data_IF_644616713756
#
_entry.id   IF_644616713756
#
_cell.length_a   1.000
_cell.length_b   1.000
_cell.length_c   1.000
_cell.angle_alpha   90.00
_cell.angle_beta   90.00
_cell.angle_gamma   90.00
#
_symmetry.space_group_name_H-M   'P 1'
#
loop_
_entity.id
_entity.type
_entity.pdbx_description
1 polymer ?
#
# COMPACT_ATOMS: atom_id res chain seq x y z
N UNK A 1 -26.31 53.29 -40.87
CA UNK A 1 -24.85 52.99 -41.51
C UNK A 1 -24.41 53.38 -40.35
N UNK A 2 -23.18 52.37 -39.86
CA UNK A 2 -22.20 53.25 -38.71
C UNK A 2 -21.11 52.52 -39.17
N UNK A 3 -20.26 53.66 -39.66
CA UNK A 3 -18.96 53.66 -39.76
C UNK A 3 -18.01 52.70 -38.84
N UNK A 4 -17.43 51.63 -38.20
CA UNK A 4 -16.22 50.96 -37.75
C UNK A 4 -15.02 51.91 -38.27
N UNK A 5 -14.64 52.59 -38.36
CA UNK A 5 -13.00 53.34 -38.30
C UNK A 5 -12.12 51.80 -37.89
N UNK A 6 -11.64 51.24 -38.38
CA UNK A 6 -10.62 50.32 -38.41
C UNK A 6 -9.39 51.35 -38.25
N UNK A 7 -8.79 51.65 -36.87
CA UNK A 7 -7.73 52.06 -36.85
C UNK A 7 -6.97 51.47 -37.35
N UNK A 8 -5.93 52.16 -38.00
CA UNK A 8 -4.36 51.32 -38.61
C UNK A 8 -3.68 50.54 -37.81
N UNK A 9 -3.58 48.94 -37.57
CA UNK A 9 -2.57 48.73 -36.90
C UNK A 9 -1.15 49.04 -36.93
N UNK A 10 -0.70 49.63 -36.27
CA UNK A 10 0.68 50.24 -35.72
C UNK A 10 1.88 49.42 -35.45
N UNK A 11 1.57 48.04 -34.85
CA UNK A 11 2.02 47.27 -34.57
C UNK A 11 2.02 46.12 -34.49
N UNK A 12 2.83 44.66 -35.02
CA UNK A 12 2.85 43.50 -34.85
C UNK A 12 1.87 43.11 -34.00
N UNK A 13 0.98 42.27 -34.67
CA UNK A 13 0.03 41.26 -33.40
C UNK A 13 0.83 40.42 -32.83
N UNK A 14 -0.03 40.29 -31.22
CA UNK A 14 0.62 39.50 -30.50
C UNK A 14 0.71 37.82 -31.38
N UNK A 15 -0.39 37.40 -31.96
CA UNK A 15 -0.37 36.27 -32.83
C UNK A 15 0.53 36.13 -33.76
N UNK A 16 1.29 37.52 -34.32
CA UNK A 16 2.47 36.94 -35.07
C UNK A 16 3.69 36.78 -34.52
N UNK A 17 4.01 37.58 -33.48
CA UNK A 17 4.97 37.47 -32.89
C UNK A 17 5.27 36.19 -31.71
N UNK A 18 4.13 35.65 -31.12
CA UNK A 18 3.97 34.50 -30.71
C UNK A 18 4.55 33.31 -31.76
N UNK A 19 4.40 33.52 -33.18
CA UNK A 19 4.90 32.03 -33.64
C UNK A 19 6.69 32.06 -33.99
N UNK A 20 7.20 33.09 -33.65
CA UNK A 20 8.52 33.29 -33.34
C UNK A 20 9.19 33.27 -31.98
N UNK A 21 7.76 32.93 -30.81
CA UNK A 21 8.81 33.37 -29.77
C UNK A 21 8.59 31.53 -29.33
N UNK A 22 9.74 30.75 -28.89
CA UNK A 22 10.01 29.53 -28.18
C UNK A 22 9.07 29.38 -27.36
N UNK A 23 8.92 27.79 -26.99
CA UNK A 23 7.30 27.77 -26.67
C UNK A 23 7.82 26.32 -25.19
N UNK A 24 8.16 26.97 -23.99
CA UNK A 24 8.76 25.66 -23.33
C UNK A 24 7.70 24.68 -23.02
N UNK A 25 8.17 23.24 -23.32
CA UNK A 25 7.30 22.27 -23.06
C UNK A 25 7.53 21.42 -21.78
N UNK A 26 6.92 21.08 -20.86
CA UNK A 26 6.63 20.31 -19.84
C UNK A 26 7.06 18.80 -19.87
N UNK A 27 7.30 17.56 -18.90
CA UNK A 27 7.60 16.76 -19.26
C UNK A 27 5.92 15.90 -19.33
N UNK A 28 5.53 14.45 -19.88
CA UNK A 28 4.77 13.75 -19.99
C UNK A 28 4.01 13.92 -18.55
N UNK A 29 2.67 14.59 -18.21
CA UNK A 29 2.49 13.93 -16.81
C UNK A 29 1.10 13.09 -17.10
N UNK A 30 1.80 11.73 -15.88
CA UNK A 30 0.64 10.64 -15.82
C UNK A 30 -0.32 11.11 -14.82
N UNK A 31 -1.31 11.34 -14.74
CA UNK A 31 -2.76 11.30 -13.53
C UNK A 31 -2.53 10.19 -12.94
N UNK A 32 -2.30 8.96 -12.93
CA UNK A 32 -2.42 7.71 -12.38
C UNK A 32 -1.34 8.00 -11.51
N UNK A 33 -0.20 8.71 -11.27
CA UNK A 33 0.87 8.68 -10.69
C UNK A 33 0.16 9.05 -8.97
N UNK A 34 0.40 8.16 -7.93
CA UNK A 34 -0.13 8.23 -6.79
C UNK A 34 1.70 8.21 -5.78
N UNK A 35 1.38 8.93 -4.69
CA UNK A 35 2.64 9.04 -3.65
C UNK A 35 2.94 7.52 -3.31
N UNK A 36 2.36 6.49 -3.73
CA UNK A 36 2.45 5.12 -2.73
C UNK A 36 2.91 4.78 -1.95
N UNK A 37 2.66 5.08 -1.11
CA UNK A 37 2.65 5.26 0.53
C UNK A 37 3.32 4.20 1.19
N UNK A 38 1.98 2.80 0.57
CA UNK A 38 2.59 1.52 1.19
C UNK A 38 3.61 1.17 0.89
N UNK A 39 4.55 1.54 -0.59
CA UNK A 39 5.78 0.67 -0.90
C UNK A 39 6.89 1.64 0.11
N UNK A 40 6.69 2.47 0.56
CA UNK A 40 7.42 3.45 1.43
C UNK A 40 7.51 2.78 2.55
N UNK A 41 6.28 2.46 3.17
CA UNK A 41 6.07 2.04 4.14
C UNK A 41 6.78 0.40 5.07
N UNK A 42 6.61 -0.32 3.91
CA UNK A 42 6.60 -1.73 3.53
C UNK A 42 8.30 -1.87 4.06
N UNK A 43 8.72 -3.08 4.74
CA UNK A 43 10.22 -3.07 5.35
C UNK A 43 10.37 -4.48 3.97
N UNK A 44 10.98 -3.58 2.97
CA UNK A 44 11.96 -4.86 1.99
C UNK A 44 12.99 -5.17 2.71
N UNK A 45 12.83 -6.81 2.58
CA UNK A 45 13.94 -7.93 2.93
C UNK A 45 14.27 -8.34 1.38
N UNK A 46 15.36 -8.49 1.35
CA UNK A 46 16.54 -9.05 -0.11
C UNK A 46 16.35 -10.65 -0.16
N UNK A 47 15.45 -11.12 -1.34
CA UNK A 47 15.88 -12.58 -0.99
C UNK A 47 16.30 -13.54 -2.41
N UNK A 48 17.83 -13.91 -1.71
CA UNK A 48 19.03 -14.32 -2.60
C UNK A 48 18.44 -15.67 -3.56
N UNK A 49 18.05 -16.25 -2.66
CA UNK A 49 17.43 -17.50 -3.13
C UNK A 49 16.05 -17.36 -4.23
N UNK A 50 15.35 -16.28 -4.87
CA UNK A 50 14.12 -16.33 -5.70
C UNK A 50 12.71 -17.18 -4.61
N UNK A 51 13.06 -17.69 -3.20
CA UNK A 51 12.25 -17.72 -2.07
C UNK A 51 12.25 -17.32 -0.79
N UNK A 52 10.95 -17.00 0.13
CA UNK A 52 11.14 -16.69 1.08
C UNK A 52 10.21 -17.91 1.84
N UNK A 53 10.76 -18.43 3.08
CA UNK A 53 10.27 -19.39 3.87
C UNK A 53 10.10 -18.84 5.28
N UNK A 54 8.77 -19.09 5.91
CA UNK A 54 8.08 -18.45 7.00
C UNK A 54 8.68 -19.60 7.81
N UNK A 55 9.45 -20.00 8.67
CA UNK A 55 9.19 -21.29 9.71
C UNK A 55 8.68 -20.88 11.06
N UNK A 56 7.64 -21.64 11.14
CA UNK A 56 6.80 -21.26 12.48
C UNK A 56 7.09 -22.43 13.53
N UNK A 57 6.40 -22.15 14.58
CA UNK A 57 6.50 -23.22 15.20
C UNK A 57 5.43 -24.43 15.05
N UNK A 58 5.36 -25.35 15.56
CA UNK A 58 4.21 -26.77 15.65
C UNK A 58 3.58 -26.12 16.00
N UNK A 59 2.26 -26.21 16.09
CA UNK A 59 0.87 -25.86 16.46
C UNK A 59 -0.14 -26.86 16.82
N UNK A 60 0.53 -27.93 16.57
CA UNK A 60 -0.34 -29.62 16.61
C UNK A 60 -0.16 -29.58 18.46
N UNK A 61 -1.45 -29.90 18.80
CA UNK A 61 -2.17 -30.47 19.92
C UNK A 61 -1.49 -32.11 19.86
N UNK A 62 -0.60 -31.72 20.69
CA UNK A 62 -0.04 -33.04 20.98
C UNK A 62 -0.77 -33.57 22.42
N UNK A 63 -1.95 -34.90 22.49
CA UNK A 63 -2.80 -34.60 23.54
C UNK A 63 -1.83 -35.07 25.18
N UNK A 64 -1.65 -34.42 26.02
CA UNK A 64 -1.24 -34.49 27.25
C UNK A 64 -0.02 -33.07 27.53
N UNK A 65 -0.26 -32.35 26.97
CA UNK A 65 0.55 -30.89 26.67
C UNK A 65 -0.26 -29.55 26.75
N UNK A 66 0.53 -28.74 27.61
CA UNK A 66 -0.28 -27.61 27.87
C UNK A 66 0.32 -26.61 26.91
N UNK A 67 -0.32 -25.94 26.39
CA UNK A 67 -0.77 -24.96 25.02
C UNK A 67 -0.89 -23.30 25.66
N UNK A 68 0.16 -22.13 24.88
CA UNK A 68 -0.17 -21.16 24.87
C UNK A 68 -1.66 -20.74 24.74
N UNK A 69 -1.60 -19.26 24.92
CA UNK A 69 -3.33 -18.45 24.17
C UNK A 69 -2.80 -18.83 22.15
N UNK A 70 -1.79 -18.43 22.02
CA UNK A 70 -1.87 -18.83 20.61
C UNK A 70 -1.41 -20.47 20.08
N UNK A 71 -1.97 -21.43 20.81
CA UNK A 71 -1.76 -22.94 20.58
C UNK A 71 -0.89 -23.94 20.26
N UNK A 72 0.29 -23.26 20.80
CA UNK A 72 1.93 -23.59 20.56
C UNK A 72 1.61 -24.09 21.85
N UNK A 73 2.62 -25.57 22.09
CA UNK A 73 3.22 -25.92 23.69
C UNK A 73 3.54 -25.15 24.12
N UNK A 74 3.40 -24.98 24.99
CA UNK A 74 4.20 -24.25 26.13
C UNK A 74 5.81 -24.98 26.79
N UNK A 75 6.72 -23.99 27.10
CA UNK A 75 7.67 -24.23 27.01
C UNK A 75 7.69 -24.11 28.68
N UNK A 76 8.23 -25.41 29.51
CA UNK A 76 8.46 -25.49 30.63
C UNK A 76 9.27 -24.78 31.07
N UNK A 77 9.45 -24.01 31.81
CA UNK A 77 10.34 -22.61 32.55
C UNK A 77 9.84 -22.83 34.14
N UNK A 78 10.88 -23.03 34.75
CA UNK A 78 11.18 -23.39 35.66
C UNK A 78 11.81 -21.95 36.67
N UNK A 79 11.44 -21.33 37.30
CA UNK A 79 12.02 -20.21 38.08
C UNK A 79 11.81 -20.26 39.92
N UNK A 80 12.83 -20.83 40.30
CA UNK A 80 13.49 -21.22 42.10
C UNK A 80 14.18 -19.94 42.15
N UNK A 81 13.93 -19.65 43.25
CA UNK A 81 14.60 -18.54 44.33
C UNK A 81 15.62 -19.27 45.16
N UNK A 82 15.31 -20.58 45.54
CA UNK A 82 16.47 -21.47 46.30
C UNK A 82 16.55 -22.73 45.83
N UNK A 83 17.24 -23.23 45.65
CA UNK A 83 17.70 -24.75 45.35
C UNK A 83 17.87 -25.11 43.79
N UNK A 84 18.63 -25.92 43.63
CA UNK A 84 19.11 -26.77 42.21
C UNK A 84 17.73 -27.34 41.61
N UNK A 85 16.62 -26.79 41.53
CA UNK A 85 15.68 -28.05 40.84
C UNK A 85 16.13 -28.37 39.35
N UNK A 86 15.84 -29.84 39.36
CA UNK A 86 16.45 -30.62 38.08
C UNK A 86 15.56 -30.21 36.61
N UNK A 87 15.91 -29.79 35.81
CA UNK A 87 15.11 -28.77 34.72
C UNK A 87 13.93 -29.71 33.75
N UNK A 88 13.20 -29.70 33.93
CA UNK A 88 12.52 -30.65 32.81
C UNK A 88 13.12 -30.40 31.38
N UNK A 89 13.24 -31.08 30.59
CA UNK A 89 13.70 -31.06 29.51
C UNK A 89 12.52 -31.31 28.37
N UNK A 90 12.77 -29.55 27.85
CA UNK A 90 11.33 -29.45 26.95
C UNK A 90 12.45 -28.86 25.39
N UNK A 91 12.22 -29.07 24.50
CA UNK A 91 12.35 -28.83 23.26
C UNK A 91 10.83 -28.02 22.10
N UNK A 92 11.13 -27.27 21.54
CA UNK A 92 11.13 -26.37 20.69
C UNK A 92 10.38 -26.95 19.01
N UNK A 93 9.28 -27.64 18.81
CA UNK A 93 9.40 -28.35 17.54
C UNK A 93 8.88 -27.17 16.57
N UNK A 94 9.47 -27.30 15.34
CA UNK A 94 9.00 -26.26 14.16
C UNK A 94 8.16 -27.29 13.15
N UNK A 95 7.42 -26.54 12.56
CA UNK A 95 6.45 -27.14 11.18
C UNK A 95 7.18 -27.69 10.42
N UNK A 96 6.95 -28.78 10.10
CA UNK A 96 7.32 -29.54 8.88
C UNK A 96 7.41 -29.23 7.51
N UNK A 97 5.94 -28.03 7.64
CA UNK A 97 5.81 -27.53 6.04
C UNK A 97 5.45 -26.07 6.06
N UNK A 98 6.63 -25.34 6.23
CA UNK A 98 6.58 -23.98 6.36
C UNK A 98 5.90 -23.96 5.19
N UNK A 99 5.20 -22.39 4.97
CA UNK A 99 4.99 -21.82 3.98
C UNK A 99 6.11 -21.10 2.91
N UNK A 100 5.92 -21.20 1.63
CA UNK A 100 6.70 -20.66 0.77
C UNK A 100 6.39 -19.62 -0.43
N UNK A 101 7.09 -18.52 -0.07
CA UNK A 101 6.64 -17.57 -1.09
C UNK A 101 7.85 -17.08 -2.20
N UNK A 102 7.34 -18.00 -3.46
CA UNK A 102 8.49 -17.81 -4.62
C UNK A 102 8.89 -15.70 -5.34
N UNK A 103 9.55 -14.95 -5.18
CA UNK A 103 9.64 -14.37 -6.35
C UNK A 103 8.65 -14.01 -7.65
N UNK A 104 7.87 -12.88 -7.69
CA UNK A 104 6.80 -12.85 -8.68
C UNK A 104 7.54 -11.42 -9.58
N UNK A 105 7.93 -11.96 -10.99
CA UNK A 105 8.43 -10.76 -11.82
C UNK A 105 7.33 -10.68 -12.65
N UNK A 106 7.11 -9.27 -12.19
CA UNK A 106 6.48 -7.95 -13.73
C UNK A 106 6.90 -7.78 -14.70
N UNK A 107 6.94 -7.82 -15.88
CA UNK A 107 7.63 -7.51 -17.11
C UNK A 107 6.66 -6.38 -18.20
N UNK A 108 7.62 -5.70 -18.58
CA UNK A 108 6.69 -4.76 -20.07
C UNK A 108 8.01 -4.49 -20.75
N UNK A 109 7.12 -4.45 -21.98
CA UNK A 109 8.06 -3.97 -23.48
C UNK A 109 7.72 -3.06 -23.85
N UNK A 110 8.65 -2.01 -23.74
CA UNK A 110 8.42 -0.81 -24.69
C UNK A 110 9.04 -0.71 -26.09
N UNK A 111 8.33 0.35 -26.70
CA UNK A 111 8.73 0.21 -28.43
C UNK A 111 8.57 1.37 -28.70
N UNK A 112 10.28 1.97 -29.11
CA UNK A 112 9.66 3.83 -30.15
C UNK A 112 10.43 3.44 -31.14
N UNK A 113 10.24 3.89 -31.89
CA UNK A 113 10.28 3.96 -33.22
C UNK A 113 11.27 4.86 -33.66
N UNK A 114 12.42 4.34 -34.18
CA UNK A 114 14.34 4.76 -34.50
C UNK A 114 13.54 6.33 -34.92
N UNK A 115 12.83 6.57 -36.19
CA UNK A 115 12.47 7.65 -36.48
C UNK A 115 11.97 8.28 -35.56
N UNK A 116 11.39 8.89 -34.48
CA UNK A 116 10.60 9.12 -33.93
C UNK A 116 11.59 9.53 -32.44
N UNK A 117 12.51 8.70 -32.26
CA UNK A 117 13.78 8.82 -31.34
C UNK A 117 14.56 9.48 -32.05
N UNK A 118 14.97 9.80 -33.42
CA UNK A 118 15.72 10.47 -33.99
C UNK A 118 15.50 11.66 -34.22
N UNK A 119 14.62 12.01 -34.88
CA UNK A 119 13.93 13.37 -35.32
C UNK A 119 13.52 14.05 -34.26
N UNK A 120 12.54 13.85 -32.69
CA UNK A 120 11.85 14.31 -31.80
C UNK A 120 12.88 14.01 -30.53
N UNK A 121 13.55 14.05 -30.69
CA UNK A 121 14.26 13.82 -29.15
C UNK A 121 15.16 15.67 -28.81
N UNK A 122 15.00 16.53 -29.90
CA UNK A 122 15.81 17.68 -29.55
C UNK A 122 15.75 18.18 -28.73
N UNK A 123 14.08 18.77 -27.82
CA UNK A 123 13.73 19.12 -26.55
C UNK A 123 14.06 18.00 -25.19
N UNK A 124 13.70 16.98 -25.59
CA UNK A 124 13.60 15.82 -24.77
C UNK A 124 13.67 14.39 -25.08
N UNK A 125 14.44 13.77 -24.46
CA UNK A 125 13.98 12.16 -25.26
C UNK A 125 13.24 11.56 -25.34
N UNK A 126 12.48 10.99 -26.07
CA UNK A 126 11.39 10.27 -26.43
C UNK A 126 11.76 8.98 -25.51
N UNK A 127 13.00 8.22 -25.64
CA UNK A 127 12.94 7.14 -25.15
C UNK A 127 12.50 7.04 -23.73
N UNK A 128 13.73 7.85 -23.13
CA UNK A 128 13.87 7.95 -21.59
C UNK A 128 12.54 8.48 -21.06
N UNK A 129 11.29 9.09 -21.83
CA UNK A 129 10.21 9.28 -21.64
C UNK A 129 9.43 8.93 -21.62
N UNK A 130 9.12 7.70 -22.21
CA UNK A 130 8.20 6.10 -22.23
C UNK A 130 8.90 5.14 -21.74
N UNK A 131 10.48 4.66 -21.01
CA UNK A 131 10.36 4.33 -20.15
C UNK A 131 10.39 5.00 -18.46
N UNK A 132 10.19 6.08 -18.23
CA UNK A 132 9.87 6.71 -17.06
C UNK A 132 8.80 6.61 -16.84
N UNK A 133 7.69 6.72 -17.69
CA UNK A 133 6.19 6.26 -17.87
C UNK A 133 6.31 5.04 -17.36
N UNK A 134 6.58 4.11 -18.20
CA UNK A 134 6.03 2.99 -17.98
C UNK A 134 6.84 2.25 -16.32
N UNK A 135 8.31 2.74 -15.98
CA UNK A 135 8.22 2.32 -14.74
C UNK A 135 7.23 2.73 -13.66
N UNK A 136 7.00 4.24 -13.93
CA UNK A 136 5.78 4.86 -12.85
C UNK A 136 4.67 3.88 -13.25
N UNK A 137 4.18 3.70 -14.11
CA UNK A 137 3.00 2.14 -14.14
C UNK A 137 3.06 0.98 -13.64
N UNK A 138 4.23 0.72 -13.81
CA UNK A 138 5.02 -0.85 -12.73
C UNK A 138 4.85 -0.61 -11.60
N UNK A 139 5.34 0.47 -11.43
CA UNK A 139 5.29 1.29 -9.97
C UNK A 139 3.62 1.17 -9.12
N UNK A 140 2.98 1.18 -9.90
CA UNK A 140 1.57 1.78 -9.58
C UNK A 140 0.85 0.10 -9.40
N UNK A 141 1.65 -0.50 -10.28
CA UNK A 141 0.74 -1.94 -10.55
C UNK A 141 1.44 -2.61 -9.24
N UNK A 142 2.80 -2.58 -9.00
CA UNK A 142 3.49 -3.39 -8.15
C UNK A 142 2.46 -2.95 -6.57
N UNK A 143 2.31 -2.04 -6.24
CA UNK A 143 1.49 -1.46 -5.47
C UNK A 143 0.22 -2.12 -5.19
N UNK A 144 -0.64 -2.62 -6.53
CA UNK A 144 -2.06 -2.73 -6.56
C UNK A 144 -1.64 -4.58 -6.19
N UNK A 145 -0.85 -5.25 -6.56
CA UNK A 145 -0.46 -6.61 -6.42
C UNK A 145 -0.13 -6.96 -4.75
N UNK A 146 0.36 -6.17 -4.46
CA UNK A 146 0.62 -6.55 -2.87
C UNK A 146 -0.92 -6.55 -2.30
N UNK A 147 -1.86 -5.38 -2.96
CA UNK A 147 -2.82 -5.27 -2.25
C UNK A 147 -4.05 -6.54 -2.52
N UNK A 148 -4.19 -6.91 -3.34
CA UNK A 148 -5.38 -7.02 -4.04
C UNK A 148 -4.53 -8.88 -5.08
N UNK A 149 -3.47 -9.06 -5.01
CA UNK A 149 -3.07 -10.25 -5.79
C UNK A 149 -3.85 -11.72 -5.39
N UNK A 150 -4.54 -11.99 -6.01
CA UNK A 150 -5.63 -13.06 -5.91
C UNK A 150 -4.68 -14.48 -6.23
N UNK A 151 -3.86 -14.53 -6.97
CA UNK A 151 -3.07 -16.00 -7.28
C UNK A 151 -3.83 -16.52 -8.55
N UNK A 152 -4.21 -15.83 -9.45
CA UNK A 152 -5.08 -15.73 -10.41
C UNK A 152 -6.43 -16.99 -9.93
N UNK A 153 -6.86 -17.18 -9.05
CA UNK A 153 -7.99 -17.64 -8.28
C UNK A 153 -7.34 -19.32 -7.60
N UNK A 154 -5.87 -19.28 -8.01
CA UNK A 154 -5.06 -19.93 -6.96
C UNK A 154 -5.41 -19.45 -5.59
N UNK A 155 -5.62 -19.86 -4.27
CA UNK A 155 -5.50 -19.35 -2.95
C UNK A 155 -3.65 -19.57 -2.37
N UNK A 156 -3.14 -20.92 -2.92
CA UNK A 156 -1.99 -20.87 -2.72
C UNK A 156 -0.89 -19.86 -2.81
N UNK A 157 -1.27 -19.74 -4.23
CA UNK A 157 -0.92 -18.33 -5.01
C UNK A 157 -1.01 -17.31 -4.82
N UNK A 158 -1.88 -16.87 -4.11
CA UNK A 158 -2.16 -15.70 -3.86
C UNK A 158 -1.27 -15.29 -2.70
N UNK A 159 -1.04 -13.84 -2.84
CA UNK A 159 -0.03 -13.15 -1.94
C UNK A 159 -0.42 -11.88 -1.14
N UNK A 160 -1.92 -11.33 -2.07
CA UNK A 160 -2.42 -10.04 -1.39
C UNK A 160 -2.73 -9.85 0.02
N UNK A 161 -2.26 -8.84 0.40
CA UNK A 161 -2.63 -8.54 1.91
C UNK A 161 -4.29 -9.00 2.02
N UNK A 162 -5.46 -8.46 1.22
CA UNK A 162 -6.35 -8.42 1.27
C UNK A 162 -7.05 -10.28 1.47
N UNK A 163 -6.17 -10.80 0.57
CA UNK A 163 -6.31 -12.44 0.29
C UNK A 163 -5.75 -13.40 1.38
N UNK A 164 -4.60 -13.20 1.87
CA UNK A 164 -4.06 -13.59 3.20
C UNK A 164 -4.23 -13.38 4.40
N UNK A 165 -5.49 -12.40 4.67
CA UNK A 165 -5.85 -12.25 5.97
C UNK A 165 -6.92 -13.43 6.75
N UNK A 166 -6.04 -13.75 8.04
CA UNK A 166 -6.63 -15.12 8.35
C UNK A 166 -8.22 -14.52 8.71
N UNK A 167 -9.38 -15.55 8.85
CA UNK A 167 -10.90 -15.19 8.78
C UNK A 167 -10.74 -14.87 10.59
N UNK A 168 -9.96 -15.02 11.46
CA UNK A 168 -9.92 -14.72 13.02
C UNK A 168 -9.77 -13.05 13.03
N UNK A 169 -8.77 -12.30 12.01
CA UNK A 169 -8.86 -11.07 11.49
C UNK A 169 -9.61 -10.39 10.51
N UNK A 170 -10.75 -11.22 9.86
CA UNK A 170 -11.65 -10.17 9.23
C UNK A 170 -12.51 -10.06 10.25
N UNK A 171 -13.18 -8.19 10.38
CA UNK A 171 -13.98 -7.66 10.81
C UNK A 171 -15.28 -7.04 9.94
N UNK A 172 -16.02 -7.13 9.90
CA UNK A 172 -17.12 -6.33 9.83
C UNK A 172 -18.03 -5.30 10.09
N UNK A 173 -18.06 -3.89 9.52
CA UNK A 173 -18.39 -3.03 10.03
C UNK A 173 -19.87 -2.80 10.40
N UNK A 174 -20.44 -2.43 12.06
CA UNK A 174 -21.60 -2.77 12.41
C UNK A 174 -22.63 -2.09 11.83
N UNK A 175 -22.53 -0.60 11.14
CA UNK A 175 -23.56 0.29 10.63
C UNK A 175 -23.12 0.82 9.21
N UNK A 176 -22.21 0.22 8.52
CA UNK A 176 -21.77 0.40 7.25
C UNK A 176 -20.61 1.47 7.19
N UNK A 177 -20.78 2.66 7.10
CA UNK A 177 -19.47 3.40 7.77
C UNK A 177 -18.37 3.30 8.55
N UNK A 178 -17.48 2.83 8.48
CA UNK A 178 -16.19 3.30 9.47
C UNK A 178 -16.62 3.76 10.97
N UNK A 179 -16.64 3.53 11.75
CA UNK A 179 -16.96 3.51 13.18
C UNK A 179 -15.34 4.00 14.35
N UNK A 180 -15.56 5.23 14.98
CA UNK A 180 -14.12 4.62 15.95
C UNK A 180 -14.06 3.76 16.79
N UNK A 181 -15.46 2.95 16.64
CA UNK A 181 -15.55 1.35 17.37
C UNK A 181 -14.86 0.50 16.66
N UNK A 182 -15.01 0.32 15.49
CA UNK A 182 -14.50 -0.75 14.23
C UNK A 182 -13.22 -0.44 14.10
N UNK A 183 -12.76 0.88 14.49
CA UNK A 183 -11.33 0.37 14.24
C UNK A 183 -10.36 0.89 16.19
N UNK A 184 -11.20 0.55 16.92
CA UNK A 184 -11.30 -0.08 18.39
C UNK A 184 -10.63 -1.63 18.61
N UNK A 185 -11.93 -2.08 17.31
CA UNK A 185 -11.94 -3.33 17.21
C UNK A 185 -10.62 -4.37 16.31
N UNK A 186 -10.35 -3.53 15.24
CA UNK A 186 -8.98 -3.52 14.59
C UNK A 186 -7.76 -3.50 15.37
N UNK A 187 -7.82 -2.84 16.26
CA UNK A 187 -6.69 -2.78 16.99
C UNK A 187 -6.72 -3.29 18.31
N UNK A 188 -7.96 -4.10 18.54
CA UNK A 188 -7.98 -5.28 20.04
C UNK A 188 -6.99 -6.34 19.06
N UNK A 189 -7.62 -6.79 17.77
CA UNK A 189 -6.62 -7.76 17.05
C UNK A 189 -5.58 -7.92 16.75
N UNK A 190 -5.09 -6.61 16.28
CA UNK A 190 -3.53 -5.96 16.65
C UNK A 190 -2.91 -5.44 17.12
N UNK A 191 -3.42 -5.69 18.62
CA UNK A 191 -2.51 -5.24 20.15
C UNK A 191 -1.01 -5.05 19.95
N UNK A 192 -0.44 -6.16 19.56
CA UNK A 192 1.02 -6.24 19.78
C UNK A 192 2.00 -4.95 19.19
N UNK A 193 1.72 -4.42 17.91
CA UNK A 193 2.45 -3.52 18.10
C UNK A 193 1.74 -3.02 16.44
N UNK A 194 0.37 -2.33 16.19
CA UNK A 194 0.61 -1.90 15.12
C UNK A 194 1.17 -0.87 14.82
N UNK A 195 0.91 -0.97 12.88
CA UNK A 195 1.95 0.26 12.63
C UNK A 195 1.22 1.32 11.66
N UNK A 196 0.44 0.92 11.30
CA UNK A 196 -0.05 1.78 10.44
C UNK A 196 -1.59 1.42 9.84
N UNK A 197 -2.91 1.91 9.48
CA UNK A 197 -4.08 1.42 8.89
C UNK A 197 -3.53 1.97 7.54
N UNK A 198 -4.14 1.05 6.55
CA UNK A 198 -4.44 1.75 5.08
C UNK A 198 -5.93 1.71 4.68
N UNK A 199 -6.15 2.74 4.22
CA UNK A 199 -7.80 2.96 3.84
C UNK A 199 -7.75 3.71 2.60
N UNK A 200 -8.99 3.43 1.73
CA UNK A 200 -8.94 4.38 0.64
C UNK A 200 -9.52 5.65 1.25
N UNK A 201 -8.98 6.51 0.03
CA UNK A 201 -9.59 8.21 0.53
C UNK A 201 -10.79 8.59 0.95
N UNK A 202 -11.75 7.67 0.52
CA UNK A 202 -13.06 7.76 0.44
C UNK A 202 -13.69 7.23 1.94
N UNK A 203 -13.10 6.52 2.22
CA UNK A 203 -13.53 5.59 4.00
C UNK A 203 -12.55 6.36 4.84
N UNK A 204 -11.49 7.17 4.56
CA UNK A 204 -10.89 8.19 5.37
C UNK A 204 -11.98 9.02 5.61
N UNK A 205 -12.23 10.23 4.73
CA UNK A 205 -13.01 11.00 4.87
C UNK A 205 -14.92 10.56 5.26
N UNK A 206 -15.18 9.62 5.26
CA UNK A 206 -16.49 8.94 5.79
C UNK A 206 -15.76 8.85 7.54
N UNK A 207 -14.54 7.90 8.12
CA UNK A 207 -14.01 7.88 8.86
C UNK A 207 -14.16 9.21 9.38
N UNK A 208 -13.30 10.45 9.01
CA UNK A 208 -13.60 11.56 9.78
C UNK A 208 -14.77 12.36 9.95
N UNK A 209 -15.87 12.21 9.45
CA UNK A 209 -17.74 12.43 9.46
C UNK A 209 -17.90 11.80 10.81
N UNK A 210 -17.52 10.11 10.43
CA UNK A 210 -18.44 9.75 11.98
C UNK A 210 -17.40 10.20 13.55
N UNK A 211 -16.07 10.51 13.27
CA UNK A 211 -15.88 10.80 13.84
C UNK A 211 -16.08 12.45 14.41
N UNK A 212 -16.33 13.49 13.73
CA UNK A 212 -16.84 14.50 14.03
C UNK A 212 -18.26 14.55 14.66
N UNK A 213 -18.93 13.51 13.92
CA UNK A 213 -20.21 13.40 14.82
C UNK A 213 -20.93 13.44 16.00
N UNK A 214 -19.66 12.24 16.29
CA UNK A 214 -19.78 11.98 17.63
C UNK A 214 -18.91 12.56 18.80
N UNK A 215 -18.05 13.78 18.11
CA UNK A 215 -17.40 14.53 18.75
C UNK A 215 -16.01 14.82 19.43
N UNK A 216 -15.27 13.93 18.40
CA UNK A 216 -14.09 13.15 18.90
C UNK A 216 -12.86 13.54 17.34
N UNK A 217 -12.52 14.79 17.33
CA UNK A 217 -11.47 14.94 16.24
C UNK A 217 -10.32 13.84 16.63
N UNK A 218 -9.71 13.29 15.31
CA UNK A 218 -8.69 12.43 15.29
C UNK A 218 -7.43 13.18 14.89
N UNK A 219 -6.60 13.15 15.95
CA UNK A 219 -5.35 14.15 16.12
C UNK A 219 -4.49 13.19 14.35
N UNK A 220 -3.55 14.63 14.32
CA UNK A 220 -2.90 14.44 12.85
C UNK A 220 -0.81 14.15 13.28
N UNK A 221 -0.45 13.37 12.56
CA UNK A 221 0.40 13.07 12.95
C UNK A 221 1.53 13.48 11.41
N UNK A 222 2.43 14.30 10.66
CA UNK A 222 3.76 14.36 9.56
C UNK A 222 4.41 13.47 9.63
N UNK A 223 3.93 12.69 8.19
CA UNK A 223 4.65 11.62 7.98
C UNK A 223 5.20 12.04 6.33
N UNK A 224 6.64 11.93 6.32
CA UNK A 224 7.56 11.98 4.97
C UNK A 224 7.10 13.54 4.38
N UNK A 225 6.55 14.39 5.38
CA UNK A 225 6.39 15.74 4.97
C UNK A 225 4.76 15.96 4.64
N UNK A 226 3.72 14.82 4.79
CA UNK A 226 2.65 15.26 4.63
C UNK A 226 1.77 14.68 5.82
N UNK A 227 0.64 15.33 6.03
CA UNK A 227 -0.03 15.36 7.61
C UNK A 227 -0.81 14.04 7.11
N UNK A 228 -1.53 13.21 8.32
CA UNK A 228 -2.39 11.89 8.24
C UNK A 228 -2.93 12.27 9.19
N UNK A 229 -4.03 12.04 9.53
CA UNK A 229 -4.79 11.13 10.55
C UNK A 229 -4.26 10.31 11.08
N UNK A 230 -4.60 10.14 12.48
CA UNK A 230 -3.83 9.05 13.39
C UNK A 230 -5.66 8.93 14.67
N UNK A 231 -5.36 7.51 14.60
CA UNK A 231 -6.43 7.02 15.83
C UNK A 231 -5.61 6.20 16.88
N UNK A 232 -5.56 6.66 17.53
CA UNK A 232 -4.74 5.89 18.86
C UNK A 232 -3.57 5.98 19.00
N UNK A 233 -2.68 7.00 18.21
CA UNK A 233 -1.95 7.18 17.76
C UNK A 233 -1.15 6.13 17.09
N UNK A 234 -1.97 5.53 16.25
CA UNK A 234 -1.98 4.47 14.34
C UNK A 234 -2.39 5.34 13.60
N UNK A 235 -1.52 5.86 12.20
CA UNK A 235 -1.88 6.97 11.08
C UNK A 235 -2.44 5.70 10.43
N UNK A 236 -3.50 6.56 9.69
CA UNK A 236 -4.54 6.10 8.63
C UNK A 236 -3.31 6.56 7.33
N UNK A 237 -3.43 5.80 6.32
CA UNK A 237 -2.63 5.93 5.30
C UNK A 237 -3.64 5.69 3.89
N UNK A 238 -3.48 6.81 3.17
CA UNK A 238 -4.24 6.79 1.97
C UNK A 238 -3.75 5.49 0.77
N UNK A 239 -4.82 4.89 0.16
CA UNK A 239 -4.16 4.55 -0.80
C UNK A 239 -5.29 4.44 -1.33
N UNK A 240 -5.39 4.48 -2.82
CA UNK A 240 -6.24 3.92 -4.07
C UNK A 240 -6.64 3.17 -4.63
N UNK A 241 -5.91 1.83 -3.94
CA UNK A 241 -5.89 0.29 -4.62
C UNK A 241 -6.43 -0.61 -3.97
N UNK A 242 -7.06 -0.01 -2.86
CA UNK A 242 -8.30 -0.70 -2.29
C UNK A 242 -9.63 -0.51 -2.86
N UNK A 243 -10.25 -1.41 -3.32
CA UNK A 243 -11.37 -1.48 -4.31
C UNK A 243 -12.56 -0.69 -3.41
N UNK A 244 -13.21 0.50 -3.94
CA UNK A 244 -14.34 0.72 -2.98
C UNK A 244 -15.84 0.81 -4.16
N UNK A 245 -16.63 0.28 -3.94
CA UNK A 245 -18.05 0.31 -4.85
C UNK A 245 -18.47 1.28 -4.51
N UNK A 246 -19.12 2.39 -5.88
CA UNK A 246 -19.51 3.08 -6.53
C UNK A 246 -20.86 3.67 -4.91
N UNK A 247 -21.04 2.85 -3.74
CA UNK A 247 -21.65 3.07 -2.82
C UNK A 247 -20.92 3.25 -2.03
N UNK A 248 -19.71 2.92 -2.00
CA UNK A 248 -18.91 3.39 -0.57
C UNK A 248 -18.48 2.12 0.11
N UNK A 249 -18.53 0.87 0.08
CA UNK A 249 -18.19 -0.10 0.36
C UNK A 249 -16.84 -0.89 -0.59
N UNK A 250 -15.92 -0.76 0.38
CA UNK A 250 -14.88 -2.41 0.10
C UNK A 250 -15.75 -3.69 0.18
#
# INVERSE_FOLDING_TARGET
MVYTSEQPQQSVSVRAAKKLACTMKSPLQMRAISPRWLLQLLPWVEVSGGTYRVNRRDVRILEGFAANDDGEKNIDMLSCHEGEPTLTQTFVDYDDNPPEYPLRVAQTIVRVHTRVSDLYSNARDQLQEQLRLTIEALRERKEWEIVNNDGNGDPDRAFGLLHKADPSMRLSTRTGPPTPDDLDELLAKVWKQPAFFLAHPKAIAAFGRECTRRGVPPATVNLFGSPFITWRGVPIIASNKLAVDAKGKS
#
